data_IF_580272846296
#
_entry.id   IF_580272846296
#
_cell.length_a   1.000
_cell.length_b   1.000
_cell.length_c   1.000
_cell.angle_alpha   90.00
_cell.angle_beta   90.00
_cell.angle_gamma   90.00
#
_symmetry.space_group_name_H-M   'P 1'
#
loop_
_entity.id
_entity.type
_entity.pdbx_description
1 polymer ?
#
# COMPACT_ATOMS: atom_id res chain seq x y z
N UNK A 1 16.09 -8.41 -1.48
CA UNK A 1 15.00 -8.67 -0.02
C UNK A 1 13.42 -8.57 -0.81
N UNK A 2 12.91 -9.32 -0.55
CA UNK A 2 11.33 -9.14 -1.11
C UNK A 2 10.02 -9.63 -0.20
N UNK A 3 9.59 -8.67 -0.07
CA UNK A 3 8.30 -8.79 1.12
C UNK A 3 7.04 -9.33 0.47
N UNK A 4 6.36 -9.90 1.40
CA UNK A 4 4.87 -10.47 1.51
C UNK A 4 3.77 -9.69 1.59
N UNK A 5 2.97 -8.89 0.91
CA UNK A 5 2.11 -7.63 1.10
C UNK A 5 0.56 -8.64 1.74
N UNK A 6 0.98 -8.11 2.97
CA UNK A 6 -0.89 -8.90 3.17
C UNK A 6 -1.80 -7.83 3.08
N UNK A 7 -2.95 -8.09 3.35
CA UNK A 7 -3.93 -7.41 3.29
C UNK A 7 -5.05 -7.87 4.88
N UNK A 8 -4.89 -6.27 5.42
CA UNK A 8 -6.22 -6.47 6.58
C UNK A 8 -7.53 -7.31 6.42
N UNK A 9 -8.00 -7.59 6.80
CA UNK A 9 -9.52 -8.61 6.24
C UNK A 9 -10.43 -7.51 5.91
N UNK A 10 -10.58 -6.46 6.69
CA UNK A 10 -11.72 -5.53 6.44
C UNK A 10 -11.14 -4.97 4.86
N UNK A 11 -9.79 -4.04 4.54
CA UNK A 11 -10.05 -3.80 3.64
C UNK A 11 -9.74 -4.76 2.49
N UNK A 12 -9.60 -6.17 2.69
CA UNK A 12 -10.45 -6.91 1.49
C UNK A 12 -11.27 -7.05 1.23
N UNK A 13 -12.38 -6.84 2.03
CA UNK A 13 -13.53 -7.05 2.22
C UNK A 13 -14.08 -5.64 1.63
N UNK A 14 -13.32 -4.99 1.83
CA UNK A 14 -14.02 -3.33 0.76
C UNK A 14 -13.54 -3.32 -0.76
N UNK A 15 -12.05 -4.01 -0.73
CA UNK A 15 -11.51 -3.73 -2.16
C UNK A 15 -12.43 -4.84 -3.01
N UNK A 16 -13.05 -5.99 -2.60
CA UNK A 16 -13.92 -6.92 -3.43
C UNK A 16 -15.42 -6.49 -3.90
N UNK A 17 -15.54 -5.12 -2.91
CA UNK A 17 -16.96 -4.32 -3.43
C UNK A 17 -16.81 -3.61 -4.58
N UNK A 18 -15.62 -3.18 -5.18
CA UNK A 18 -15.17 -2.32 -5.99
C UNK A 18 -15.09 -3.31 -7.39
N UNK A 19 -15.21 -2.03 -8.75
CA UNK A 19 -15.28 -2.58 -10.02
C UNK A 19 -13.80 -3.16 -10.05
N UNK A 20 -13.88 -4.56 -11.45
CA UNK A 20 -12.82 -5.29 -11.33
C UNK A 20 -11.38 -4.20 -11.90
N UNK A 21 -12.12 -2.94 -13.06
CA UNK A 21 -10.83 -2.55 -13.17
C UNK A 21 -10.35 -1.88 -12.12
N UNK A 22 -10.88 -1.03 -11.06
CA UNK A 22 -10.23 -0.49 -9.76
C UNK A 22 -9.55 -1.52 -8.33
N UNK A 23 -9.77 -2.67 -8.95
CA UNK A 23 -9.46 -3.58 -8.10
C UNK A 23 -8.33 -3.88 -8.71
N UNK A 24 -8.43 -4.10 -10.14
CA UNK A 24 -6.45 -4.43 -10.72
C UNK A 24 -5.61 -3.22 -10.72
N UNK A 25 -6.28 -2.12 -10.69
CA UNK A 25 -5.46 -0.83 -10.78
C UNK A 25 -4.33 -1.30 -8.82
N UNK A 26 -5.49 -1.13 -8.39
CA UNK A 26 -5.15 -1.01 -6.76
C UNK A 26 -4.26 -2.61 -6.43
N UNK A 27 -4.59 -3.58 -6.88
CA UNK A 27 -3.74 -4.77 -6.72
C UNK A 27 -2.08 -4.48 -7.31
N UNK A 28 -2.22 -4.20 -8.72
CA UNK A 28 -1.10 -3.60 -9.23
C UNK A 28 -0.06 -2.92 -9.22
N UNK A 29 -0.20 -1.89 -7.81
CA UNK A 29 0.13 -1.01 -7.39
C UNK A 29 0.44 -1.07 -5.84
N UNK A 30 -0.05 -2.21 -5.40
CA UNK A 30 0.39 -2.89 -3.96
C UNK A 30 1.72 -3.93 -3.77
N UNK A 31 1.11 -4.81 -5.24
CA UNK A 31 2.54 -5.49 -5.87
C UNK A 31 3.65 -4.69 -6.09
N UNK A 32 3.89 -3.43 -5.91
CA UNK A 32 5.19 -2.43 -5.90
C UNK A 32 5.73 -2.51 -4.62
N UNK A 33 5.15 -2.61 -3.36
CA UNK A 33 5.50 -2.81 -1.76
C UNK A 33 6.35 -4.32 -1.99
N UNK A 34 6.16 -5.19 -2.29
CA UNK A 34 7.09 -6.75 -2.58
C UNK A 34 8.37 -6.15 -2.60
N UNK A 35 9.01 -5.19 -3.85
CA UNK A 35 10.38 -5.04 -3.73
C UNK A 35 10.75 -3.61 -3.37
N UNK A 36 9.69 -2.68 -3.16
CA UNK A 36 10.01 -1.77 -2.80
C UNK A 36 9.18 -0.86 -1.96
N UNK A 37 9.23 -1.20 -0.51
CA UNK A 37 8.01 -0.62 0.33
C UNK A 37 8.21 0.94 1.03
N UNK A 38 9.84 0.80 1.62
CA UNK A 38 10.29 2.03 1.28
C UNK A 38 9.83 3.50 0.61
N UNK A 39 9.55 4.98 1.37
CA UNK A 39 9.58 5.90 0.66
C UNK A 39 11.19 6.51 0.20
N UNK A 40 11.04 7.29 -0.60
CA UNK A 40 11.89 7.74 -1.13
C UNK A 40 12.93 7.20 -2.45
N UNK A 41 12.61 5.85 -2.59
CA UNK A 41 13.18 5.35 -4.19
C UNK A 41 12.49 5.56 -5.21
N UNK A 42 11.93 6.58 -5.55
CA UNK A 42 11.36 6.83 -6.85
C UNK A 42 9.99 6.20 -7.43
N UNK A 43 9.69 5.33 -7.03
CA UNK A 43 9.05 4.61 -7.47
C UNK A 43 7.20 4.76 -6.42
N UNK A 44 6.25 5.23 -6.35
CA UNK A 44 4.85 5.15 -5.92
C UNK A 44 4.90 6.38 -4.87
N UNK A 45 4.20 7.14 -4.87
CA UNK A 45 4.20 8.26 -3.87
C UNK A 45 4.11 7.80 -2.60
N UNK A 46 5.09 7.92 -1.92
CA UNK A 46 4.64 6.90 -1.06
C UNK A 46 6.03 7.85 0.07
N UNK A 47 4.73 7.94 1.70
CA UNK A 47 5.68 8.88 2.56
C UNK A 47 5.67 8.44 3.93
N UNK A 48 5.92 8.91 4.95
CA UNK A 48 6.43 8.12 6.16
C UNK A 48 5.59 9.10 7.22
N UNK A 49 5.18 8.54 7.27
CA UNK A 49 3.71 9.05 8.65
C UNK A 49 4.68 9.61 10.16
N UNK A 50 4.56 10.89 10.55
CA UNK A 50 5.13 11.09 11.90
C UNK A 50 4.05 10.36 13.30
N UNK A 51 4.14 9.17 13.11
CA UNK A 51 2.75 8.98 14.10
C UNK A 51 3.88 8.19 15.62
N UNK A 52 3.39 9.11 16.72
CA UNK A 52 4.57 8.26 17.80
C UNK A 52 4.38 7.00 18.40
N UNK A 53 5.60 6.58 18.01
CA UNK A 53 6.37 5.17 18.14
C UNK A 53 5.75 4.17 17.61
N UNK A 54 5.39 4.27 16.08
CA UNK A 54 4.92 3.35 15.45
C UNK A 54 5.24 3.34 14.08
N UNK A 55 6.11 2.81 13.09
CA UNK A 55 6.57 3.58 11.09
C UNK A 55 5.15 2.69 10.71
N UNK A 56 4.74 4.07 10.31
CA UNK A 56 3.69 3.89 9.03
C UNK A 56 3.92 4.75 8.14
N UNK A 57 2.71 3.93 7.18
CA UNK A 57 3.58 5.05 5.69
C UNK A 57 2.31 4.65 5.21
N UNK A 58 2.68 5.83 3.60
CA UNK A 58 1.01 6.03 3.28
C UNK A 58 2.14 5.60 1.40
N UNK A 59 0.84 5.17 1.16
CA UNK A 59 1.18 5.15 -0.97
C UNK A 59 -0.27 5.71 -1.43
N UNK A 60 -0.17 7.09 -2.47
CA UNK A 60 -1.07 7.10 -3.39
C UNK A 60 -1.40 6.35 -4.44
N UNK A 61 -2.32 5.58 -4.38
CA UNK A 61 -2.53 5.20 -5.95
C UNK A 61 -3.56 5.83 -6.76
N UNK A 62 -3.02 6.44 -8.08
CA UNK A 62 -3.30 7.32 -8.94
C UNK A 62 -3.96 8.56 -7.71
N UNK A 63 -5.14 9.38 -7.91
CA UNK A 63 -5.58 10.49 -7.69
C UNK A 63 -6.88 10.19 -6.14
N UNK A 64 -6.80 8.81 -6.12
CA UNK A 64 -8.48 8.18 -5.41
C UNK A 64 -8.17 8.08 -4.56
N UNK A 65 -7.10 6.76 -4.40
CA UNK A 65 -6.81 6.07 -3.51
C UNK A 65 -5.65 5.95 -2.69
N UNK A 66 -5.53 6.03 -1.32
CA UNK A 66 -4.50 6.18 -0.50
C UNK A 66 -4.21 4.84 0.47
N UNK A 67 -3.45 4.35 0.49
CA UNK A 67 -3.28 2.55 1.06
C UNK A 67 -2.57 3.51 2.46
N UNK A 68 -2.53 3.17 3.79
CA UNK A 68 -1.56 3.35 4.79
C UNK A 68 -1.08 1.60 5.60
N UNK A 69 -0.07 1.39 5.80
CA UNK A 69 0.30 0.12 5.80
C UNK A 69 2.06 0.56 6.77
N UNK A 70 2.19 -0.79 6.87
CA UNK A 70 3.31 -0.93 8.12
C UNK A 70 4.59 -2.13 7.35
N UNK A 71 5.78 -2.06 7.47
CA UNK A 71 6.54 -3.12 7.41
C UNK A 71 7.10 -3.30 8.59
N UNK A 72 7.26 -4.41 8.66
CA UNK A 72 7.30 -5.62 9.12
C UNK A 72 8.86 -6.70 8.65
N UNK A 73 10.39 -6.36 9.72
CA UNK A 73 11.30 -6.92 9.72
C UNK A 73 11.18 -8.54 9.91
#
# INVERSE_FOLDING_TARGET
>A
MTYKVKLAEAVYQDIRLLDKKTISIIKKNLRKLEYNPYPGRGIGNKEKLPIGGRERYRMHIGHTWTVFYSILE
#
